data_IF_987093727891
#
_entry.id   IF_987093727891
#
_cell.length_a   1.000
_cell.length_b   1.000
_cell.length_c   1.000
_cell.angle_alpha   90.00
_cell.angle_beta   90.00
_cell.angle_gamma   90.00
#
_symmetry.space_group_name_H-M   'P 1'
#
loop_
_entity.id
_entity.type
_entity.pdbx_description
1 polymer ?
#
# COMPACT_ATOMS: atom_id res chain seq x y z
N UNK A 1 6.96 29.21 -21.89
CA UNK A 1 6.48 29.51 -20.79
C UNK A 1 5.83 27.82 -20.41
N UNK A 2 6.61 27.29 -19.07
CA UNK A 2 6.54 26.22 -18.80
C UNK A 2 5.12 26.05 -17.90
N UNK A 3 4.17 25.75 -18.19
CA UNK A 3 3.14 25.68 -17.83
C UNK A 3 3.27 24.78 -16.26
N UNK A 4 3.03 25.55 -15.33
CA UNK A 4 2.47 24.86 -14.05
C UNK A 4 1.43 23.60 -14.03
N UNK A 5 2.06 22.13 -13.71
CA UNK A 5 1.68 20.86 -13.62
C UNK A 5 0.58 21.03 -12.79
N UNK A 6 -0.74 20.48 -13.39
CA UNK A 6 -1.86 20.53 -12.39
C UNK A 6 -1.75 19.69 -11.16
N UNK A 7 -1.82 20.14 -9.74
CA UNK A 7 -1.96 19.32 -8.48
C UNK A 7 -2.93 18.17 -8.52
N UNK A 8 -2.73 17.07 -7.43
CA UNK A 8 -3.58 16.10 -7.86
C UNK A 8 -5.02 16.55 -7.40
N UNK A 9 -5.04 17.31 -6.47
CA UNK A 9 -6.71 18.02 -6.52
C UNK A 9 -7.48 18.84 -7.57
N UNK A 10 -6.48 19.28 -8.33
CA UNK A 10 -6.76 19.85 -9.52
C UNK A 10 -7.25 18.80 -10.37
N UNK A 11 -6.47 17.90 -10.55
CA UNK A 11 -6.51 16.73 -11.88
C UNK A 11 -7.92 15.98 -11.17
N UNK A 12 -8.16 15.80 -9.67
CA UNK A 12 -9.63 15.25 -9.34
C UNK A 12 -10.76 15.60 -9.67
N UNK A 13 -10.55 17.42 -9.09
CA UNK A 13 -11.83 18.29 -9.39
C UNK A 13 -11.98 18.28 -10.99
N UNK A 14 -11.15 17.97 -11.70
CA UNK A 14 -11.36 18.20 -13.66
C UNK A 14 -11.70 16.54 -13.92
N UNK A 15 -12.02 15.71 -13.37
CA UNK A 15 -12.21 14.80 -13.02
C UNK A 15 -13.54 14.82 -13.12
N UNK A 16 -14.24 15.48 -11.45
CA UNK A 16 -15.07 15.14 -11.66
C UNK A 16 -16.13 16.22 -12.33
N UNK A 17 -15.50 17.26 -12.68
CA UNK A 17 -16.15 17.89 -13.65
C UNK A 17 -16.26 17.70 -15.28
N UNK A 18 -16.06 16.18 -15.38
CA UNK A 18 -16.29 15.45 -16.79
C UNK A 18 -15.14 15.39 -17.51
N UNK A 19 -13.70 15.83 -17.06
CA UNK A 19 -12.72 15.65 -17.76
C UNK A 19 -12.26 14.02 -17.96
N UNK A 20 -12.26 13.49 -19.21
CA UNK A 20 -11.91 11.83 -18.92
C UNK A 20 -10.61 11.66 -18.61
N UNK A 21 -9.33 12.56 -19.46
CA UNK A 21 -8.23 12.36 -18.98
C UNK A 21 -7.15 12.88 -17.39
N UNK A 22 -8.33 13.58 -17.13
CA UNK A 22 -7.76 14.01 -15.62
C UNK A 22 -7.21 12.79 -14.62
N UNK A 23 -8.43 11.61 -14.57
CA UNK A 23 -8.49 10.71 -13.71
C UNK A 23 -6.72 9.88 -14.10
N UNK A 24 -6.85 9.73 -15.25
CA UNK A 24 -6.01 8.99 -16.16
C UNK A 24 -4.35 9.06 -15.59
N UNK A 25 -4.07 10.92 -15.81
CA UNK A 25 -2.92 11.78 -15.59
C UNK A 25 -2.82 11.00 -13.68
N UNK A 26 -3.98 11.80 -13.19
CA UNK A 26 -3.82 11.49 -11.49
C UNK A 26 -3.23 9.84 -11.33
N UNK A 27 -3.73 9.43 -12.03
CA UNK A 27 -3.79 7.26 -11.95
C UNK A 27 -2.08 7.13 -12.38
N UNK A 28 -1.65 7.36 -13.27
CA UNK A 28 -0.28 7.62 -13.54
C UNK A 28 0.32 7.96 -12.81
N UNK A 29 0.75 9.04 -12.30
CA UNK A 29 1.52 10.10 -11.06
C UNK A 29 1.66 9.01 -10.39
N UNK A 30 0.51 8.43 -9.61
CA UNK A 30 0.47 7.51 -7.94
C UNK A 30 0.71 6.12 -7.88
N UNK A 31 0.46 5.65 -9.67
CA UNK A 31 0.52 3.91 -9.85
C UNK A 31 1.37 3.42 -9.47
N UNK A 32 2.64 3.88 -9.62
CA UNK A 32 3.93 2.98 -8.70
C UNK A 32 3.62 2.76 -7.38
N UNK A 33 3.47 3.94 -6.56
CA UNK A 33 3.52 3.88 -5.20
C UNK A 33 1.70 2.89 -4.77
N UNK A 34 0.73 3.31 -4.94
CA UNK A 34 -0.89 2.01 -5.29
C UNK A 34 -0.12 0.81 -5.33
N UNK A 35 0.77 0.59 -6.50
CA UNK A 35 1.27 -0.82 -7.06
C UNK A 35 2.11 -1.62 -5.71
N UNK A 36 3.12 -0.86 -5.05
CA UNK A 36 4.12 -0.70 -4.29
C UNK A 36 3.11 -1.38 -3.15
N UNK A 37 2.57 -0.65 -2.91
CA UNK A 37 0.96 -1.06 -1.40
C UNK A 37 0.21 -2.07 -1.69
N UNK A 38 0.16 -2.29 -2.65
CA UNK A 38 -0.80 -3.14 -2.88
C UNK A 38 -0.06 -4.82 -2.68
N UNK A 39 0.88 -4.62 -3.34
CA UNK A 39 2.13 -5.91 -3.19
C UNK A 39 2.51 -6.01 -1.33
N UNK A 40 3.02 -4.94 -0.70
CA UNK A 40 3.09 -5.21 0.72
C UNK A 40 1.77 -5.28 1.89
N UNK A 41 0.68 -5.12 0.78
CA UNK A 41 -0.22 -5.69 1.97
C UNK A 41 -0.67 -7.24 1.71
N UNK A 42 -0.73 -7.48 0.18
CA UNK A 42 -1.36 -8.43 -0.37
C UNK A 42 -0.56 -10.12 -0.30
N UNK A 43 -0.72 -10.70 -0.10
CA UNK A 43 -0.34 -12.45 0.01
C UNK A 43 0.68 -12.86 -1.68
N UNK A 44 -0.63 -12.60 -2.56
CA UNK A 44 0.11 -12.91 -3.78
C UNK A 44 0.46 -11.87 -5.00
N UNK A 45 1.17 -11.43 -6.06
CA UNK A 45 0.64 -11.02 -6.59
C UNK A 45 -0.49 -10.63 -7.64
N UNK A 46 -1.18 -12.01 -7.33
CA UNK A 46 -2.67 -11.83 -8.08
C UNK A 46 -3.62 -10.92 -6.93
N UNK A 47 -3.49 -11.02 -6.60
CA UNK A 47 -4.42 -10.81 -5.02
C UNK A 47 -3.89 -9.14 -4.96
N UNK A 48 -2.58 -8.86 -5.34
CA UNK A 48 -2.46 -7.56 -5.35
C UNK A 48 -3.19 -6.33 -6.59
N UNK A 49 -2.96 -7.31 -7.82
CA UNK A 49 -3.58 -6.82 -9.18
C UNK A 49 -4.96 -6.75 -8.62
N UNK A 50 -6.13 -7.72 -8.45
CA UNK A 50 -7.29 -7.48 -8.66
C UNK A 50 -7.18 -6.32 -7.48
N UNK A 51 -6.93 -6.94 -6.21
CA UNK A 51 -7.02 -5.72 -5.17
C UNK A 51 -7.55 -3.74 -5.62
N UNK A 52 -5.62 -4.28 -6.08
CA UNK A 52 -5.34 -2.64 -6.94
C UNK A 52 -6.41 -2.03 -8.04
N UNK A 53 -6.85 -2.83 -8.92
CA UNK A 53 -8.26 -2.83 -9.87
C UNK A 53 -9.67 -2.58 -9.43
N UNK A 54 -10.01 -3.25 -8.80
CA UNK A 54 -10.98 -3.19 -7.61
C UNK A 54 -10.90 -1.52 -6.95
N UNK A 55 -9.73 -1.31 -5.83
CA UNK A 55 -9.50 -0.12 -5.56
C UNK A 55 -9.20 1.31 -6.63
N UNK A 56 -9.11 0.75 -7.63
CA UNK A 56 -8.79 2.08 -8.97
C UNK A 56 -10.76 2.45 -9.25
N UNK A 57 -11.26 1.24 -9.33
CA UNK A 57 -12.72 1.18 -9.54
C UNK A 57 -13.47 2.29 -8.69
N UNK A 58 -13.35 1.84 -7.57
CA UNK A 58 -13.82 2.34 -6.52
C UNK A 58 -13.63 3.92 -6.38
N UNK A 59 -11.92 4.18 -6.35
CA UNK A 59 -11.99 5.48 -6.19
C UNK A 59 -13.05 6.65 -7.75
N UNK A 60 -12.59 5.97 -8.61
CA UNK A 60 -13.02 6.43 -9.56
C UNK A 60 -14.78 6.66 -9.56
N UNK A 61 -15.04 5.92 -9.15
CA UNK A 61 -16.75 5.62 -8.70
C UNK A 61 -17.16 6.80 -7.39
N UNK A 62 -16.08 6.89 -6.51
CA UNK A 62 -16.09 7.98 -5.24
C UNK A 62 -15.76 9.17 -5.26
N UNK A 63 -15.06 9.63 -6.35
CA UNK A 63 -14.29 10.70 -6.88
C UNK A 63 -15.42 11.95 -6.50
N UNK A 64 -15.94 12.18 -6.86
CA UNK A 64 -16.98 13.26 -6.42
C UNK A 64 -17.65 13.58 -4.81
N UNK A 65 -17.20 12.41 -4.32
CA UNK A 65 -17.75 12.29 -2.31
C UNK A 65 -16.13 12.71 -1.54
N UNK A 66 -15.23 13.41 -2.55
CA UNK A 66 -13.52 13.31 -1.58
C UNK A 66 -13.62 15.02 -0.95
N UNK A 67 -13.66 15.18 -0.10
CA UNK A 67 -13.79 16.47 0.87
C UNK A 67 -12.53 17.20 1.41
N UNK A 68 -11.44 16.99 -0.14
CA UNK A 68 -10.35 17.42 0.42
C UNK A 68 -9.80 17.63 1.75
N UNK A 69 -10.09 16.90 3.11
CA UNK A 69 -9.72 16.85 4.10
C UNK A 69 -8.57 15.98 4.49
N UNK A 70 -8.20 15.67 3.52
CA UNK A 70 -6.59 14.39 3.17
C UNK A 70 -6.37 14.97 2.34
N UNK A 71 -4.91 14.85 1.68
CA UNK A 71 -4.31 14.54 0.40
C UNK A 71 -5.27 13.73 -0.39
N UNK A 72 -5.24 13.75 -1.91
CA UNK A 72 -5.66 13.08 -2.96
C UNK A 72 -5.09 11.61 -2.78
N UNK A 73 -3.17 11.51 -2.52
CA UNK A 73 -3.08 10.20 -2.72
C UNK A 73 -2.77 9.76 -1.46
N UNK A 74 -3.48 10.45 -0.03
CA UNK A 74 -3.32 9.37 1.45
C UNK A 74 -5.10 8.92 1.03
N UNK A 75 -6.22 9.46 0.24
CA UNK A 75 -7.55 8.78 0.12
C UNK A 75 -7.00 8.07 -0.93
N UNK A 76 -5.96 7.77 -1.86
CA UNK A 76 -5.88 7.11 -3.05
C UNK A 76 -5.14 5.14 -2.07
N UNK A 77 -4.51 5.52 -1.40
CA UNK A 77 -3.95 4.81 -0.35
C UNK A 77 -5.14 4.16 0.43
N UNK A 78 -5.89 5.01 0.86
CA UNK A 78 -6.95 4.41 1.86
C UNK A 78 -7.56 3.26 1.12
N UNK A 79 -8.24 3.42 -0.20
CA UNK A 79 -8.49 2.34 -0.73
C UNK A 79 -8.56 1.48 -1.41
N UNK A 80 -7.10 1.45 -2.05
CA UNK A 80 -6.16 0.37 -1.92
C UNK A 80 -6.23 -0.65 -1.21
N UNK A 81 -5.32 -0.33 0.44
CA UNK A 81 -5.03 -0.90 1.57
C UNK A 81 -6.59 -1.39 1.94
N UNK A 82 -7.94 -0.71 2.19
CA UNK A 82 -9.32 -1.29 2.28
C UNK A 82 -9.43 -2.54 1.45
N UNK A 83 -9.44 -2.43 0.18
CA UNK A 83 -9.41 -3.63 -1.18
C UNK A 83 -8.68 -4.25 -0.59
N UNK A 84 -7.68 -4.17 -0.45
CA UNK A 84 -6.52 -5.41 -0.37
C UNK A 84 -6.75 -6.59 1.10
N UNK A 85 -7.21 -6.08 2.12
CA UNK A 85 -7.96 -6.27 3.42
C UNK A 85 -9.32 -6.95 2.96
N UNK A 86 -10.01 -6.36 2.43
CA UNK A 86 -11.34 -7.39 2.19
C UNK A 86 -11.00 -8.28 1.35
N UNK A 87 -9.73 -8.27 0.18
CA UNK A 87 -9.78 -9.26 -0.39
C UNK A 87 -9.23 -10.53 0.58
N UNK A 88 -8.12 -10.11 1.41
CA UNK A 88 -7.23 -10.92 2.69
C UNK A 88 -8.68 -11.45 3.30
N UNK A 89 -9.95 -11.07 3.27
CA UNK A 89 -10.79 -11.36 4.44
C UNK A 89 -11.66 -12.35 3.35
N UNK A 90 -12.16 -11.86 2.26
CA UNK A 90 -12.92 -12.93 1.53
C UNK A 90 -11.68 -14.37 1.66
N UNK A 91 -11.11 -14.50 0.98
CA UNK A 91 -9.75 -15.69 0.76
C UNK A 91 -10.07 -16.38 2.22
N UNK A 92 -10.20 -15.75 3.14
CA UNK A 92 -10.14 -16.86 4.48
C UNK A 92 -11.56 -17.52 4.73
N UNK A 93 -12.94 -16.94 4.39
CA UNK A 93 -13.86 -17.58 4.25
C UNK A 93 -14.58 -18.53 2.78
N UNK A 94 -13.73 -18.21 1.84
CA UNK A 94 -13.51 -19.20 0.52
C UNK A 94 -12.51 -19.84 0.23
N UNK A 95 -11.94 -20.41 1.14
CA UNK A 95 -10.24 -21.80 0.36
C UNK A 95 -10.95 -22.03 -0.93
N UNK A 96 -10.94 -21.07 -1.84
CA UNK A 96 -10.15 -21.70 -3.22
C UNK A 96 -8.62 -21.77 -2.96
N UNK A 97 -8.68 -23.55 -3.61
CA UNK A 97 -7.52 -24.07 -3.91
C UNK A 97 -6.38 -22.93 -5.09
N UNK A 98 -5.97 -22.34 -4.10
CA UNK A 98 -4.62 -22.04 -4.51
C UNK A 98 -3.04 -23.36 -5.01
N UNK A 99 -3.40 -23.28 -6.40
CA UNK A 99 -2.17 -23.81 -6.76
C UNK A 99 -0.84 -23.45 -5.95
N UNK A 100 0.01 -24.35 -5.22
CA UNK A 100 1.34 -23.80 -4.58
C UNK A 100 1.96 -23.32 -6.09
N UNK A 101 2.44 -22.05 -6.28
CA UNK A 101 2.56 -21.60 -7.20
C UNK A 101 4.05 -20.94 -6.57
N UNK A 102 5.35 -21.45 -6.73
CA UNK A 102 6.42 -20.57 -6.27
C UNK A 102 6.65 -19.27 -6.09
N UNK A 103 7.08 -18.78 -4.70
CA UNK A 103 7.03 -17.27 -4.92
C UNK A 103 8.00 -16.28 -5.96
N UNK A 104 7.07 -16.11 -7.00
CA UNK A 104 7.87 -15.05 -7.85
C UNK A 104 7.59 -13.59 -7.62
N UNK A 105 8.51 -13.42 -6.20
CA UNK A 105 8.77 -11.94 -6.10
C UNK A 105 9.22 -11.60 -7.70
N UNK A 106 8.65 -11.04 -8.18
CA UNK A 106 9.38 -10.58 -9.94
C UNK A 106 10.13 -8.65 -9.42
N UNK A 107 11.42 -8.78 -9.90
CA UNK A 107 12.26 -7.17 -9.68
C UNK A 107 11.55 -6.26 -10.01
N UNK A 108 11.81 -5.35 -8.71
CA UNK A 108 11.51 -3.78 -8.81
C UNK A 108 11.81 -3.30 -10.17
N UNK A 109 11.14 -2.30 -10.81
CA UNK A 109 12.00 -2.27 -12.07
C UNK A 109 12.69 -0.67 -11.89
N UNK A 110 13.75 -1.08 -12.31
CA UNK A 110 14.56 0.57 -12.52
C UNK A 110 14.90 1.43 -11.72
N UNK A 111 15.52 0.83 -10.43
CA UNK A 111 16.99 2.36 -10.27
C UNK A 111 17.63 1.33 -9.40
N UNK A 112 17.23 0.17 -8.01
CA UNK A 112 17.88 -0.27 -7.21
C UNK A 112 19.29 -1.21 -7.64
N UNK A 113 20.41 -0.87 -7.15
CA UNK A 113 21.46 -1.80 -6.81
C UNK A 113 21.10 -3.37 -6.62
N UNK A 114 21.75 -4.60 -7.10
CA UNK A 114 21.61 -5.65 -6.40
C UNK A 114 21.61 -5.36 -4.64
N UNK A 115 21.81 -5.08 -4.18
CA UNK A 115 22.24 -4.51 -2.46
C UNK A 115 20.76 -3.54 -2.34
N UNK A 116 20.47 -2.89 -2.88
CA UNK A 116 18.50 -2.70 -2.81
C UNK A 116 17.69 -3.54 -3.04
N UNK A 117 17.60 -4.22 -4.46
CA UNK A 117 17.15 -5.11 -4.56
C UNK A 117 17.02 -5.81 -3.26
N UNK A 118 17.85 -6.87 -2.45
CA UNK A 118 18.25 -7.68 -2.05
C UNK A 118 17.72 -7.08 -0.45
N UNK A 119 18.02 -6.30 -0.30
CA UNK A 119 17.47 -5.10 1.33
C UNK A 119 15.77 -5.50 0.80
N UNK A 120 15.34 -4.99 0.14
CA UNK A 120 13.52 -5.03 -0.72
C UNK A 120 12.95 -6.27 -0.44
N UNK A 121 13.17 -7.16 -0.80
CA UNK A 121 13.23 -8.67 -0.48
C UNK A 121 12.97 -9.24 0.72
N UNK A 122 14.21 -8.77 1.82
CA UNK A 122 14.43 -9.20 3.06
C UNK A 122 13.02 -8.25 3.98
N UNK A 123 13.28 -7.29 3.85
CA UNK A 123 11.66 -6.39 4.27
C UNK A 123 10.81 -6.96 4.17
N UNK A 124 10.44 -7.14 2.17
CA UNK A 124 8.93 -7.71 2.01
C UNK A 124 8.44 -8.79 3.06
N UNK A 125 9.66 -9.71 2.75
CA UNK A 125 9.72 -11.22 3.45
C UNK A 125 9.27 -10.89 5.14
N UNK A 126 9.78 -10.10 5.64
CA UNK A 126 9.74 -9.89 6.91
C UNK A 126 8.35 -9.02 6.82
N UNK A 127 7.91 -8.33 6.23
CA UNK A 127 6.43 -7.50 6.40
C UNK A 127 5.45 -8.83 6.36
N UNK A 128 5.76 -9.74 5.26
CA UNK A 128 5.01 -10.66 5.12
C UNK A 128 4.41 -12.05 6.47
N UNK A 129 5.21 -11.96 7.33
CA UNK A 129 5.36 -12.87 8.44
C UNK A 129 4.32 -12.11 9.30
N UNK A 130 3.57 -11.17 9.29
CA UNK A 130 2.84 -10.40 10.28
C UNK A 130 1.66 -10.57 10.01
N UNK A 131 0.82 -10.72 10.65
CA UNK A 131 -0.86 -10.78 10.50
C UNK A 131 -1.34 -9.75 9.52
N UNK A 132 -2.13 -9.77 8.66
CA UNK A 132 -2.57 -8.93 7.82
C UNK A 132 -2.69 -7.39 8.55
N UNK A 133 -3.53 -6.98 9.65
CA UNK A 133 -4.11 -6.07 10.07
C UNK A 133 -3.01 -5.35 10.97
N UNK A 134 -1.90 -5.99 11.86
CA UNK A 134 -0.58 -5.35 12.03
C UNK A 134 0.46 -5.23 10.80
N UNK A 135 -0.01 -5.91 9.48
CA UNK A 135 1.21 -5.55 8.26
C UNK A 135 0.89 -4.06 8.00
N UNK A 136 -0.94 -3.66 7.97
CA UNK A 136 -1.05 -2.85 7.16
C UNK A 136 -1.12 -1.17 8.27
N UNK A 137 -1.03 -1.95 9.29
CA UNK A 137 -0.83 -0.96 10.20
C UNK A 137 0.55 -0.03 10.03
N UNK A 138 1.84 -1.15 10.33
CA UNK A 138 2.87 -1.03 10.39
C UNK A 138 3.47 -0.09 8.94
N UNK A 139 2.48 -0.69 7.63
CA UNK A 139 2.66 -0.05 6.67
C UNK A 139 2.33 1.23 6.30
N UNK A 140 1.54 1.76 7.16
CA UNK A 140 0.73 2.84 6.66
C UNK A 140 1.31 3.56 7.71
N UNK A 141 1.92 3.38 9.24
CA UNK A 141 2.66 4.46 9.86
C UNK A 141 4.06 4.69 9.58
N UNK A 142 4.96 3.33 9.94
CA UNK A 142 6.17 3.39 9.36
C UNK A 142 6.83 2.90 7.96
N UNK A 143 6.09 3.05 7.18
CA UNK A 143 6.83 2.49 5.73
C UNK A 143 6.07 4.18 4.60
N UNK A 144 4.77 4.29 5.14
CA UNK A 144 4.36 5.74 4.58
C UNK A 144 4.37 6.72 5.11
N UNK A 145 4.27 6.69 6.25
CA UNK A 145 5.34 7.67 7.42
C UNK A 145 3.46 8.83 8.05
N UNK A 146 2.09 8.07 7.79
CA UNK A 146 1.14 8.46 8.70
C UNK A 146 0.61 8.61 9.64
N UNK A 147 0.36 9.85 10.38
CA UNK A 147 -0.14 9.85 11.71
C UNK A 147 -0.79 8.64 12.22
N UNK A 148 -0.71 8.57 13.04
CA UNK A 148 -1.48 7.50 14.07
C UNK A 148 -3.03 7.89 14.02
N UNK A 149 -3.05 8.83 13.68
CA UNK A 149 -4.66 9.71 13.50
C UNK A 149 -5.41 9.07 12.37
N UNK A 150 -4.69 9.57 11.74
CA UNK A 150 -4.61 9.20 9.68
C UNK A 150 -4.62 8.29 9.64
N UNK A 151 -3.95 6.81 10.09
CA UNK A 151 -3.85 5.71 9.73
C UNK A 151 -5.02 5.23 10.72
N UNK A 152 -5.54 5.27 11.61
CA UNK A 152 -6.87 5.11 12.54
C UNK A 152 -7.94 5.56 11.71
N UNK A 153 -8.06 6.80 10.76
CA UNK A 153 -9.51 6.77 9.85
C UNK A 153 -9.23 6.35 8.38
N UNK A 154 -8.01 5.51 7.96
CA UNK A 154 -7.48 4.93 6.93
C UNK A 154 -7.97 3.69 6.83
N UNK A 155 -8.05 2.88 8.27
CA UNK A 155 -7.94 1.77 8.45
C UNK A 155 -9.53 1.53 9.38
N UNK A 156 -10.05 1.87 9.18
CA UNK A 156 -11.16 2.06 10.17
C UNK A 156 -11.33 1.74 11.43
N UNK A 157 -9.97 1.73 12.52
CA UNK A 157 -10.15 1.43 13.44
C UNK A 157 -9.79 2.29 14.19
N UNK A 158 -9.74 1.76 15.81
CA UNK A 158 -9.36 3.38 16.71
C UNK A 158 -8.04 3.23 16.86
N UNK A 159 -7.75 4.85 17.17
CA UNK A 159 -5.84 5.03 17.50
C UNK A 159 -5.25 3.84 18.07
N UNK A 160 -5.95 3.65 19.53
CA UNK A 160 -5.45 2.31 19.89
C UNK A 160 -4.63 1.23 19.40
N UNK A 161 -6.24 0.39 18.59
CA UNK A 161 -5.89 -0.50 17.87
C UNK A 161 -4.82 -0.20 16.68
N UNK A 162 -4.68 1.26 16.34
CA UNK A 162 -3.28 1.33 15.63
C UNK A 162 -1.87 1.17 16.36
N UNK A 163 -1.89 1.96 17.56
CA UNK A 163 -0.83 1.47 18.32
C UNK A 163 -0.07 0.41 18.87
N UNK A 164 -1.60 -0.57 19.20
CA UNK A 164 -1.04 -1.65 20.02
C UNK A 164 -0.66 -2.74 18.49
N UNK A 165 -1.38 -2.25 17.24
CA UNK A 165 -0.50 -3.08 16.01
C UNK A 165 0.34 -2.90 15.62
N UNK A 166 0.62 -1.58 15.93
CA UNK A 166 2.07 -1.31 15.20
C UNK A 166 3.34 -1.50 16.34
N UNK A 167 2.71 -1.59 17.83
CA UNK A 167 3.86 -2.28 18.87
C UNK A 167 4.09 -3.42 18.43
N UNK A 168 2.97 -4.44 18.12
CA UNK A 168 3.25 -5.49 18.08
C UNK A 168 4.18 -6.14 16.88
N UNK A 169 3.90 -5.50 15.59
CA UNK A 169 4.39 -5.34 14.01
C UNK A 169 5.75 -5.12 14.55
N UNK A 170 6.07 -3.97 15.14
CA UNK A 170 7.69 -3.84 15.35
C UNK A 170 8.55 -4.72 15.85
N UNK A 171 7.78 -5.60 17.28
CA UNK A 171 8.42 -6.12 17.77
C UNK A 171 8.84 -7.67 17.14
N UNK A 172 7.63 -8.31 16.24
CA UNK A 172 8.19 -9.23 15.21
C UNK A 172 9.47 -8.84 14.19
N UNK A 173 9.07 -7.77 13.88
CA UNK A 173 10.29 -7.18 12.85
C UNK A 173 11.25 -6.94 13.64
N UNK A 174 11.50 -6.50 14.58
CA UNK A 174 13.13 -6.65 15.24
C UNK A 174 13.64 -7.66 15.28
N UNK A 175 12.68 -8.88 15.72
CA UNK A 175 13.25 -10.19 15.58
C UNK A 175 13.61 -10.86 14.20
N UNK A 176 12.90 -10.42 13.50
CA UNK A 176 13.51 -10.99 12.09
C UNK A 176 14.11 -9.92 11.42
N UNK A 177 14.80 -9.14 11.54
CA UNK A 177 15.63 -7.68 10.89
C UNK A 177 16.83 -7.79 11.79
N UNK A 178 16.86 -8.57 12.85
CA UNK A 178 17.53 -8.58 13.94
C UNK A 178 19.15 -7.84 13.12
N UNK A 179 19.57 -9.64 12.29
CA UNK A 179 20.93 -9.50 11.41
C UNK A 179 21.06 -8.34 10.38
N UNK A 180 20.06 -7.35 10.18
CA UNK A 180 20.35 -6.24 9.08
C UNK A 180 21.15 -5.26 10.78
N UNK A 181 21.11 -5.39 12.37
CA UNK A 181 21.58 -4.41 12.46
C UNK A 181 23.21 -4.51 12.66
N UNK A 182 23.80 -5.50 12.71
CA UNK A 182 24.68 -5.92 12.69
C UNK A 182 26.23 -5.34 11.34
N UNK A 183 26.76 -4.00 11.81
CA UNK A 183 27.29 -3.77 10.56
C UNK A 183 28.44 -4.36 9.87
N UNK A 184 28.90 -5.78 10.61
CA UNK A 184 29.56 -6.32 9.85
C UNK A 184 29.06 -7.66 8.84
N UNK A 185 27.47 -7.16 8.50
CA UNK A 185 26.96 -8.36 7.23
C UNK A 185 26.36 -7.06 6.15
N UNK A 186 26.88 -6.09 5.82
CA UNK A 186 26.78 -5.54 4.39
C UNK A 186 27.20 -5.09 3.57
N UNK A 187 28.31 -6.50 3.48
CA UNK A 187 29.33 -7.14 2.61
C UNK A 187 28.46 -8.09 1.78
#
# INVERSE_FOLDING_TARGET
MAATEPSDLELLRAHVGGDRQAFAVLLRRHYDHLWHTALRTSYTREDAADALQEALLSAHRTAARFRADAAVRSWLHTIVVNACLDRIRRNKVRPTVSLSGEDDVEPRTERDTIADFEMSMVIDRALFALPPEQRAAVVAVDVEGYSVADAARLLGVPEGTIKSRCARARLKLAQRLEFLRDPGNRT
#
